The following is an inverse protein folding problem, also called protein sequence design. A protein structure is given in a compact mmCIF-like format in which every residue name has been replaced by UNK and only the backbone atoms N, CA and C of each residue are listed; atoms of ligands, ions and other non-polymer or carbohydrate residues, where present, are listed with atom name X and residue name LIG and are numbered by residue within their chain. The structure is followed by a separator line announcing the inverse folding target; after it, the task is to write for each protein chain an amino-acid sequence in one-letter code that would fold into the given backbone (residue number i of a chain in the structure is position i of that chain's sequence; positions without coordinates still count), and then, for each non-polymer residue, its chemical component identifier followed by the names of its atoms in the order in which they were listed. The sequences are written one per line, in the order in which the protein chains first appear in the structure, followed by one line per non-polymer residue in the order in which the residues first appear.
data_IF_739293502416
#
_entry.id   IF_739293502416
#
_cell.length_a   1.000
_cell.length_b   1.000
_cell.length_c   1.000
_cell.angle_alpha   90.00
_cell.angle_beta   90.00
_cell.angle_gamma   90.00
#
_symmetry.space_group_name_H-M   'P 1'
#
loop_
_entity.id
_entity.type
_entity.pdbx_description
1 polymer ?
#
# COMPACT_ATOMS: atom_id res chain seq x y z
N UNK A 1 -3.90 20.69 24.18
CA UNK A 1 -4.26 19.78 23.01
C UNK A 1 -5.12 18.51 23.07
N UNK A 2 -5.90 18.85 21.97
CA UNK A 2 -7.73 17.80 22.15
C UNK A 2 -6.59 16.27 22.01
N UNK A 3 -6.91 15.29 22.77
CA UNK A 3 -6.60 14.19 22.78
C UNK A 3 -6.37 14.16 20.84
N UNK A 4 -7.48 13.81 20.37
CA UNK A 4 -7.62 13.05 19.06
C UNK A 4 -6.81 13.94 18.02
N UNK A 5 -6.20 15.41 18.34
CA UNK A 5 -5.29 15.70 17.26
C UNK A 5 -3.94 15.26 17.68
N UNK A 6 -3.60 14.78 19.18
CA UNK A 6 -1.94 13.84 19.44
C UNK A 6 -2.08 13.01 19.16
N UNK A 7 -3.42 12.17 19.08
CA UNK A 7 -3.25 10.82 18.27
C UNK A 7 -3.45 10.56 16.25
N UNK A 8 -3.76 11.67 15.65
CA UNK A 8 -3.41 12.41 14.43
C UNK A 8 -2.02 12.61 14.20
N UNK A 9 -1.63 13.22 14.95
CA UNK A 9 -0.16 13.63 14.77
C UNK A 9 0.93 12.55 14.92
N UNK A 10 0.64 11.85 16.02
CA UNK A 10 1.27 10.34 15.70
C UNK A 10 1.11 9.25 15.15
N UNK A 11 0.05 9.34 14.69
CA UNK A 11 0.02 8.35 13.07
C UNK A 11 0.37 8.93 12.30
N UNK A 12 0.54 10.47 12.13
CA UNK A 12 1.40 11.40 10.99
C UNK A 12 2.56 10.66 11.07
N UNK A 13 3.29 11.10 12.18
CA UNK A 13 4.85 11.03 11.84
C UNK A 13 5.56 9.44 12.16
N UNK A 14 4.21 8.52 12.34
CA UNK A 14 4.62 7.24 12.70
C UNK A 14 4.86 6.99 11.03
N UNK A 15 3.61 7.61 10.31
CA UNK A 15 3.69 7.06 8.96
C UNK A 15 4.28 7.45 7.90
N UNK A 16 5.08 8.87 8.09
CA UNK A 16 6.32 9.25 7.54
C UNK A 16 7.64 8.17 7.96
N UNK A 17 7.94 8.15 9.36
CA UNK A 17 9.03 7.34 9.16
C UNK A 17 8.82 5.54 8.59
N UNK A 18 7.68 5.11 7.92
CA UNK A 18 7.26 3.91 7.95
C UNK A 18 7.82 4.26 6.41
N UNK A 19 7.33 5.27 5.95
CA UNK A 19 7.87 5.44 4.35
C UNK A 19 9.33 5.80 3.88
N UNK A 20 9.75 6.43 4.85
CA UNK A 20 11.64 6.55 4.96
C UNK A 20 11.96 5.03 5.02
N UNK A 21 11.87 4.19 5.87
CA UNK A 21 12.08 3.34 5.84
C UNK A 21 11.86 1.94 4.69
N UNK A 22 10.81 2.11 4.50
CA UNK A 22 10.12 1.44 2.75
C UNK A 22 10.94 2.07 1.90
N UNK A 23 11.48 3.46 1.47
CA UNK A 23 12.65 4.29 0.35
C UNK A 23 13.74 3.46 0.52
N UNK A 24 14.19 3.46 1.93
CA UNK A 24 15.61 2.72 2.19
C UNK A 24 15.67 1.22 2.03
N UNK A 25 14.41 0.69 1.96
CA UNK A 25 14.59 -0.67 1.88
C UNK A 25 14.45 -0.75 -0.05
N UNK A 26 13.97 -0.12 -1.06
CA UNK A 26 14.16 0.27 -2.16
C UNK A 26 15.79 0.35 -2.43
N UNK A 27 16.27 1.62 -1.76
CA UNK A 27 17.92 1.95 -2.10
C UNK A 27 18.84 0.94 -1.40
N UNK A 28 18.44 -0.11 -0.54
CA UNK A 28 19.44 -1.61 -0.34
C UNK A 28 18.71 -2.29 -1.37
N UNK A 29 17.60 -2.61 -2.40
CA UNK A 29 17.57 -3.29 -3.28
C UNK A 29 18.57 -3.16 -4.37
N UNK A 30 18.52 -1.79 -4.82
CA UNK A 30 19.01 -1.19 -5.62
C UNK A 30 20.65 -1.20 -5.69
N UNK A 31 20.79 -0.95 -4.04
CA UNK A 31 22.41 -0.93 -3.79
C UNK A 31 23.25 -2.61 -4.21
N UNK A 32 22.25 -3.47 -3.90
CA UNK A 32 22.61 -4.78 -4.14
C UNK A 32 22.43 -5.24 -5.47
N UNK A 33 21.40 -4.52 -5.75
CA UNK A 33 21.22 -5.81 -7.32
C UNK A 33 20.86 -5.22 -8.74
N UNK A 34 21.32 -3.57 -8.15
CA UNK A 34 20.98 -2.62 -9.79
C UNK A 34 19.43 -2.98 -10.16
N UNK A 35 19.71 -2.17 -11.21
CA UNK A 35 18.12 -3.00 -12.11
C UNK A 35 18.29 -3.86 -12.83
N UNK A 36 18.49 -5.23 -12.31
CA UNK A 36 18.48 -6.37 -13.35
C UNK A 36 17.53 -7.35 -13.32
N UNK A 37 17.74 -8.37 -13.68
CA UNK A 37 16.54 -9.86 -13.67
C UNK A 37 16.21 -9.97 -12.39
N UNK A 38 16.71 -9.85 -11.24
CA UNK A 38 16.78 -9.88 -10.00
C UNK A 38 16.17 -9.26 -8.97
N UNK A 39 16.59 -7.76 -9.32
CA UNK A 39 15.61 -6.95 -8.78
C UNK A 39 14.18 -6.62 -9.18
N UNK A 40 13.87 -7.06 -11.16
CA UNK A 40 12.72 -6.97 -11.59
C UNK A 40 12.10 -8.54 -10.63
N UNK A 41 12.74 -9.90 -10.70
CA UNK A 41 11.78 -10.83 -10.00
C UNK A 41 11.46 -10.43 -8.99
N UNK A 42 12.14 -9.82 -7.88
CA UNK A 42 11.87 -9.07 -6.61
C UNK A 42 10.89 -8.13 -6.47
N UNK A 43 10.95 -7.65 -7.47
CA UNK A 43 9.46 -6.23 -7.25
C UNK A 43 8.64 -6.97 -7.73
N UNK A 44 8.12 -7.97 -9.26
CA UNK A 44 7.04 -8.52 -8.94
C UNK A 44 6.60 -9.67 -8.48
N UNK A 45 7.18 -10.21 -7.61
CA UNK A 45 6.83 -11.22 -6.72
C UNK A 45 6.69 -10.85 -5.36
N UNK A 46 7.37 -9.19 -5.06
CA UNK A 46 6.83 -8.36 -3.69
C UNK A 46 5.41 -8.09 -3.95
N UNK A 47 5.17 -7.70 -5.58
CA UNK A 47 3.90 -6.83 -5.45
C UNK A 47 2.77 -8.05 -5.78
N UNK A 48 2.56 -9.13 -6.00
CA UNK A 48 1.84 -10.35 -5.86
C UNK A 48 0.82 -10.58 -4.72
N UNK A 49 1.73 -11.07 -3.28
CA UNK A 49 0.75 -10.54 -1.93
C UNK A 49 0.59 -9.18 -1.60
N UNK A 50 0.81 -8.17 -2.08
CA UNK A 50 0.39 -7.09 -1.65
C UNK A 50 -1.00 -6.26 -2.46
N UNK A 51 -0.75 -6.78 -3.87
CA UNK A 51 -1.89 -6.64 -4.47
C UNK A 51 -3.42 -7.26 -4.35
N UNK A 52 -2.80 -8.98 -4.10
CA UNK A 52 -4.23 -9.75 -4.07
C UNK A 52 -4.46 -9.20 -2.82
N UNK A 53 -3.76 -8.72 -1.56
CA UNK A 53 -4.49 -8.87 -0.19
C UNK A 53 -5.20 -7.80 0.00
N UNK A 54 -4.13 -6.55 -0.40
CA UNK A 54 -3.95 -5.18 0.10
C UNK A 54 -5.99 -4.66 0.27
N UNK A 55 -5.85 -4.86 -1.36
CA UNK A 55 -7.42 -4.01 -1.42
C UNK A 55 -8.46 -5.00 -0.31
N UNK A 56 -8.43 -6.21 0.17
CA UNK A 56 -9.44 -7.25 0.38
C UNK A 56 -9.16 -6.62 2.19
N UNK A 57 -7.80 -6.42 2.86
CA UNK A 57 -7.38 -6.54 3.76
C UNK A 57 -8.01 -5.07 4.40
N UNK A 58 -7.82 -4.03 3.49
CA UNK A 58 -8.45 -2.54 4.06
C UNK A 58 -9.87 -2.75 4.04
N UNK A 59 -10.50 -3.32 3.12
CA UNK A 59 -11.96 -3.48 3.08
C UNK A 59 -11.95 -4.06 4.73
N UNK A 60 -12.00 -5.47 4.52
CA UNK A 60 -12.07 -6.08 5.87
C UNK A 60 -11.89 -5.23 7.21
N UNK A 61 -11.01 -4.36 7.53
CA UNK A 61 -10.02 -3.54 8.37
C UNK A 61 -11.26 -2.56 8.37
N UNK A 62 -11.68 -2.11 7.50
CA UNK A 62 -12.85 -0.79 7.59
C UNK A 62 -14.10 -1.35 7.56
N UNK A 63 -14.35 -2.34 7.27
CA UNK A 63 -15.98 -2.94 7.51
C UNK A 63 -15.82 -3.55 8.93
N UNK A 64 -15.08 -4.03 9.88
CA UNK A 64 -14.59 -4.98 11.00
C UNK A 64 -14.91 -3.63 11.28
N UNK A 65 -13.61 -2.53 11.84
CA UNK A 65 -14.05 -1.40 12.59
C UNK A 65 -15.84 -0.98 12.66
N UNK A 66 -16.26 -0.56 11.66
CA UNK A 66 -17.47 -0.21 11.54
C UNK A 66 -18.68 -1.08 12.06
N UNK A 67 -18.63 -2.69 11.46
CA UNK A 67 -19.71 -3.78 12.37
C UNK A 67 -19.40 -3.82 13.92
N UNK A 68 -17.77 -3.50 14.45
CA UNK A 68 -17.51 -4.55 15.82
C UNK A 68 -18.07 -2.77 16.54
N UNK A 69 -18.20 -1.31 16.31
CA UNK A 69 -18.63 -0.19 16.81
C UNK A 69 -19.72 0.11 17.08
N UNK A 70 -20.55 -0.87 15.79
CA UNK A 70 -22.58 -1.10 15.86
C UNK A 70 -22.32 -1.96 17.17
N UNK A 71 -21.49 -3.10 16.86
CA UNK A 71 -22.64 -4.02 18.43
C UNK A 71 -22.06 -3.32 19.21
N UNK A 72 -21.00 -3.10 19.54
CA UNK A 72 -20.41 -2.46 21.15
C UNK A 72 -21.86 -1.40 21.31
N UNK A 73 -22.15 -0.49 20.71
CA UNK A 73 -23.25 0.63 21.41
C UNK A 73 -24.70 -0.40 21.06
N UNK A 74 -24.75 -0.57 20.62
CA UNK A 74 -26.64 -1.40 20.28
C UNK A 74 -26.39 -2.71 20.37
N UNK A 75 -25.51 -3.68 20.60
CA UNK A 75 -26.08 -4.85 20.78
C UNK A 75 -24.72 -5.34 21.93
N UNK A 76 -24.28 -5.37 22.98
CA UNK A 76 -23.44 -5.40 24.15
C UNK A 76 -23.37 -6.83 24.10
N UNK A 77 -22.05 -7.29 23.61
CA UNK A 77 -21.79 -8.97 23.59
C UNK A 77 -21.84 -10.08 23.04
N UNK A 78 -22.10 -9.29 21.48
CA UNK A 78 -22.49 -9.96 20.02
C UNK A 78 -20.84 -9.34 19.69
N UNK A 79 -20.29 -8.16 19.91
CA UNK A 79 -18.66 -7.86 19.49
C UNK A 79 -17.69 -8.95 19.24
N UNK A 80 -17.46 -9.86 20.48
CA UNK A 80 -16.74 -10.75 20.86
C UNK A 80 -16.71 -12.24 19.72
N UNK A 81 -17.80 -12.68 19.67
CA UNK A 81 -18.25 -13.84 18.78
C UNK A 81 -17.95 -13.19 17.29
N UNK A 82 -18.50 -12.15 16.97
CA UNK A 82 -18.04 -11.71 15.89
C UNK A 82 -16.66 -11.19 15.43
N UNK A 83 -16.31 -10.66 16.34
CA UNK A 83 -14.21 -10.67 16.18
C UNK A 83 -13.66 -12.23 16.36
N UNK A 84 -13.95 -13.07 16.77
CA UNK A 84 -13.34 -14.33 16.87
C UNK A 84 -14.00 -15.21 15.35
N UNK A 85 -15.06 -14.91 14.66
CA UNK A 85 -15.35 -15.25 13.08
C UNK A 85 -14.85 -14.62 12.51
N UNK A 86 -14.70 -13.40 12.45
CA UNK A 86 -14.19 -12.50 11.05
C UNK A 86 -12.45 -12.78 11.13
N UNK A 87 -11.47 -12.45 12.13
CA UNK A 87 -10.04 -13.54 12.48
C UNK A 87 -10.33 -14.86 11.61
N UNK A 88 -11.29 -16.10 12.50
CA UNK A 88 -11.25 -17.78 11.66
C UNK A 88 -11.35 -17.16 10.54
N UNK A 89 -12.30 -16.79 9.71
CA UNK A 89 -12.54 -16.24 8.43
C UNK A 89 -11.47 -15.64 7.64
N UNK A 90 -11.01 -14.49 8.16
CA UNK A 90 -9.50 -13.69 7.25
C UNK A 90 -8.58 -14.53 7.71
N UNK A 91 -8.42 -15.91 8.59
CA UNK A 91 -7.31 -16.39 8.49
C UNK A 91 -7.56 -17.82 7.38
N UNK A 92 -8.69 -18.34 7.32
CA UNK A 92 -9.24 -19.44 5.74
C UNK A 92 -9.20 -18.68 4.68
N UNK A 93 -9.59 -17.49 4.68
CA UNK A 93 -9.24 -16.76 3.44
C UNK A 93 -7.85 -16.81 2.91
N UNK A 94 -6.81 -16.46 3.86
CA UNK A 94 -5.22 -16.28 3.54
C UNK A 94 -5.07 -17.78 3.10
N UNK A 95 -5.16 -18.80 4.25
CA UNK A 95 -4.89 -20.10 3.30
C UNK A 95 -5.74 -20.49 1.93
N UNK A 96 -6.48 -19.98 1.87
CA UNK A 96 -7.15 -20.59 0.51
C UNK A 96 -6.70 -19.58 -0.70
N UNK A 97 -6.30 -18.48 -0.12
CA UNK A 97 -5.65 -17.97 -1.60
C UNK A 97 -4.23 -18.49 -1.91
N UNK A 98 -3.40 -18.32 -0.38
CA UNK A 98 -2.21 -19.35 -0.56
C UNK A 98 -2.17 -20.64 -1.30
N UNK A 99 -3.35 -21.56 -1.34
CA UNK A 99 -3.51 -23.02 -2.23
C UNK A 99 -3.73 -22.37 -3.53
N UNK A 100 -4.57 -21.63 -3.37
CA UNK A 100 -5.11 -21.21 -5.37
C UNK A 100 -3.84 -20.82 -5.68
N UNK A 101 -3.13 -19.90 -5.26
CA UNK A 101 -1.84 -19.31 -6.02
C UNK A 101 -0.73 -20.60 -6.41
N UNK A 102 -0.60 -21.24 -5.50
CA UNK A 102 0.51 -21.99 -4.99
C UNK A 102 0.10 -23.21 -5.87
N UNK A 103 -1.12 -23.34 -6.63
CA UNK A 103 -1.48 -24.31 -7.45
C UNK A 103 -1.38 -23.65 -8.93
N UNK A 104 -1.71 -22.47 -9.15
CA UNK A 104 -2.02 -21.24 -10.40
C UNK A 104 -0.57 -20.74 -10.42
N UNK A 105 0.74 -20.61 -9.21
CA UNK A 105 1.68 -19.79 -9.50
C UNK A 105 1.78 -19.88 -11.20
N UNK A 106 2.47 -20.20 -11.57
CA UNK A 106 2.94 -20.01 -13.20
C UNK A 106 1.78 -18.91 -13.98
N UNK A 107 0.37 -19.31 -14.17
CA UNK A 107 -0.23 -18.74 -15.00
C UNK A 107 -0.62 -17.01 -14.45
N UNK A 108 -0.36 -17.28 -12.77
CA UNK A 108 -0.88 -15.95 -11.78
C UNK A 108 0.63 -15.16 -12.92
N UNK A 109 2.13 -15.68 -12.04
CA UNK A 109 3.15 -15.06 -12.17
C UNK A 109 3.05 -13.95 -13.91
N UNK A 110 3.13 -14.83 -14.70
CA UNK A 110 2.58 -15.17 -16.28
C UNK A 110 1.49 -13.79 -16.30
N UNK A 111 1.04 -13.41 -15.92
CA UNK A 111 0.17 -12.60 -16.23
C UNK A 111 0.51 -11.27 -15.65
N UNK A 112 1.22 -11.05 -14.35
CA UNK A 112 2.06 -9.81 -14.05
C UNK A 112 3.60 -9.52 -14.56
N UNK A 113 3.83 -10.32 -15.55
CA UNK A 113 5.01 -10.53 -15.88
C UNK A 113 5.22 -11.08 -17.49
N UNK A 114 4.34 -11.32 -18.63
CA UNK A 114 4.37 -11.22 -19.72
C UNK A 114 5.46 -11.96 -20.50
N UNK A 115 6.80 -10.96 -20.43
CA UNK A 115 7.89 -10.45 -20.92
C UNK A 115 8.97 -11.50 -20.32
N UNK A 116 8.65 -12.18 -18.79
CA UNK A 116 9.45 -13.05 -17.99
C UNK A 116 9.73 -14.17 -18.89
N UNK A 117 11.05 -14.55 -19.13
CA UNK A 117 10.98 -16.12 -19.47
C UNK A 117 12.60 -16.92 -18.99
N UNK A 118 12.40 -18.24 -18.97
CA UNK A 118 13.60 -19.01 -18.58
C UNK A 118 14.28 -18.81 -16.95
N UNK A 119 15.58 -18.71 -16.92
CA UNK A 119 15.47 -18.55 -15.26
C UNK A 119 14.77 -17.24 -14.50
N UNK A 120 14.42 -16.25 -15.38
CA UNK A 120 14.25 -15.26 -14.80
C UNK A 120 12.49 -15.15 -14.24
N UNK A 121 11.69 -15.75 -14.91
CA UNK A 121 10.65 -16.29 -14.62
C UNK A 121 10.34 -17.37 -13.72
N UNK A 122 11.58 -18.38 -13.72
CA UNK A 122 11.81 -19.11 -12.25
C UNK A 122 11.65 -18.96 -11.12
N UNK A 123 12.88 -18.06 -11.22
CA UNK A 123 13.12 -16.94 -9.84
C UNK A 123 11.76 -16.22 -9.57
N UNK A 124 10.76 -15.57 -10.41
CA UNK A 124 10.02 -14.78 -9.91
C UNK A 124 9.38 -15.86 -9.28
N UNK A 125 8.90 -17.10 -9.64
CA UNK A 125 7.70 -17.96 -9.46
C UNK A 125 8.28 -18.48 -8.00
N UNK A 126 9.48 -18.91 -8.20
CA UNK A 126 9.73 -18.81 -7.11
C UNK A 126 9.52 -18.42 -5.67
N UNK A 127 10.58 -16.81 -5.88
CA UNK A 127 10.29 -15.82 -5.27
C UNK A 127 8.53 -15.48 -4.71
N UNK A 128 7.67 -15.60 -5.36
CA UNK A 128 6.52 -15.58 -5.41
C UNK A 128 5.58 -16.76 -4.55
N UNK A 129 6.06 -18.03 -4.55
CA UNK A 129 5.72 -19.16 -3.83
C UNK A 129 6.20 -19.14 -2.55
N UNK A 130 7.44 -18.50 -2.25
CA UNK A 130 7.73 -18.20 -0.95
C UNK A 130 6.98 -17.08 -0.13
N UNK A 131 7.18 -15.77 -0.58
CA UNK A 131 6.39 -14.61 -0.19
C UNK A 131 4.58 -14.60 0.02
N UNK A 132 4.20 -15.52 -0.74
CA UNK A 132 2.82 -15.64 -0.77
C UNK A 132 2.05 -16.32 0.97
N UNK A 133 3.13 -16.87 1.27
CA UNK A 133 2.76 -17.30 2.65
C UNK A 133 2.44 -16.14 3.28
N UNK A 134 3.24 -15.11 3.58
CA UNK A 134 2.85 -13.89 4.10
C UNK A 134 1.31 -13.35 4.23
N UNK A 135 0.53 -13.81 3.64
CA UNK A 135 -0.70 -13.76 3.56
C UNK A 135 -1.53 -14.27 4.82
N UNK A 136 -1.28 -15.07 5.64
CA UNK A 136 -1.91 -15.40 6.78
C UNK A 136 -1.41 -14.33 7.70
N UNK A 137 -0.38 -13.78 7.84
CA UNK A 137 -0.27 -12.57 8.57
C UNK A 137 -0.47 -11.31 8.22
N UNK A 138 -0.64 -11.39 7.28
CA UNK A 138 -1.72 -10.07 6.39
C UNK A 138 -3.00 -10.35 6.77
N UNK A 139 -3.92 -11.21 6.60
CA UNK A 139 -4.74 -11.26 6.84
C UNK A 139 -5.56 -11.29 8.08
N UNK A 140 -4.89 -11.68 8.63
CA UNK A 140 -5.24 -11.52 10.63
C UNK A 140 -4.61 -10.23 10.68
N UNK A 141 -3.29 -10.07 10.38
CA UNK A 141 -3.20 -8.70 11.03
C UNK A 141 -3.99 -7.29 10.85
N UNK A 142 -4.44 -7.26 9.65
CA UNK A 142 -5.45 -6.21 9.37
C UNK A 142 -6.62 -5.91 10.17
N UNK A 143 -7.34 -7.24 10.72
CA UNK A 143 -8.28 -7.63 11.77
C UNK A 143 -7.56 -7.24 13.15
N UNK A 144 -6.22 -7.38 13.36
CA UNK A 144 -5.86 -6.49 14.96
C UNK A 144 -5.67 -5.70 14.60
N UNK A 145 -5.02 -5.19 13.32
CA UNK A 145 -5.10 -3.63 13.48
C UNK A 145 -6.05 -2.38 13.45
N UNK A 146 -7.46 -3.33 13.26
CA UNK A 146 -8.61 -2.71 13.51
C UNK A 146 -8.56 -2.56 15.24
N UNK A 147 -8.91 -3.94 15.62
CA UNK A 147 -8.93 -3.86 16.84
C UNK A 147 -8.36 -2.96 17.85
N UNK A 148 -6.68 -2.50 17.02
CA UNK A 148 -6.37 -1.99 18.24
C UNK A 148 -6.18 -0.43 17.74
N UNK A 149 -6.74 0.04 16.79
CA UNK A 149 -7.63 1.52 16.08
C UNK A 149 -8.31 1.60 17.42
N UNK A 150 -9.51 0.94 17.07
CA UNK A 150 -10.64 0.94 18.12
C UNK A 150 -9.92 1.36 19.83
N UNK A 151 -9.24 0.73 20.03
CA UNK A 151 -8.16 0.33 21.53
C UNK A 151 -7.56 1.65 21.93
N UNK A 152 -7.35 2.62 20.08
CA UNK A 152 -6.75 4.13 20.71
C UNK A 152 -5.40 3.73 20.36
N UNK A 153 -4.50 2.48 19.73
CA UNK A 153 -2.91 2.27 19.86
C UNK A 153 -2.87 2.33 18.54
N UNK A 154 -3.06 3.97 18.32
CA UNK A 154 -3.03 4.48 16.68
C UNK A 154 -1.28 4.84 16.47
N UNK A 155 -0.48 4.77 17.71
CA UNK A 155 1.19 4.41 17.27
C UNK A 155 1.51 3.07 17.14
N UNK A 156 1.15 2.20 17.23
CA UNK A 156 1.31 0.82 16.97
C UNK A 156 1.02 0.36 15.23
N UNK A 157 -0.21 1.17 15.22
CA UNK A 157 -0.96 0.74 13.65
C UNK A 157 0.24 1.68 12.53
N UNK A 158 0.44 2.96 13.30
CA UNK A 158 1.58 3.51 12.24
C UNK A 158 3.06 3.16 11.79
N UNK A 159 3.30 2.40 13.01
CA UNK A 159 4.65 1.71 13.18
C UNK A 159 4.60 0.38 12.78
N UNK A 160 3.64 0.19 12.28
CA UNK A 160 3.52 -1.56 11.42
C UNK A 160 3.84 -2.33 10.60
N UNK A 161 4.48 -0.83 9.59
CA UNK A 161 5.61 -1.31 8.48
C UNK A 161 6.81 -1.44 8.62
N UNK A 162 7.45 -1.12 10.29
CA UNK A 162 8.96 -1.09 10.31
C UNK A 162 9.23 -2.54 10.60
N UNK A 163 9.05 -3.57 11.18
CA UNK A 163 9.05 -5.03 11.28
C UNK A 163 9.43 -5.64 9.70
N UNK A 164 8.26 -5.00 8.69
CA UNK A 164 8.81 -5.57 7.15
C UNK A 164 9.56 -5.34 6.52
N UNK A 165 10.08 -3.90 6.85
CA UNK A 165 10.96 -2.78 6.22
C UNK A 165 12.69 -3.30 6.84
N UNK A 166 12.50 -3.49 8.15
CA UNK A 166 14.38 -3.79 8.67
C UNK A 166 14.36 -5.24 8.08
N UNK A 167 13.00 -6.25 8.46
CA UNK A 167 13.61 -7.32 7.92
C UNK A 167 14.21 -7.48 6.64
N UNK A 168 13.36 -6.97 5.69
CA UNK A 168 13.81 -7.45 4.23
C UNK A 168 14.95 -6.24 3.77
N UNK A 169 15.00 -5.43 4.41
CA UNK A 169 16.44 -4.73 4.47
C UNK A 169 17.72 -5.39 4.85
N UNK A 170 17.70 -6.35 5.67
CA UNK A 170 18.59 -7.33 6.71
C UNK A 170 18.59 -8.29 5.39
N UNK A 171 17.81 -8.88 4.79
CA UNK A 171 17.71 -9.94 4.26
C UNK A 171 18.62 -9.99 2.52
N UNK A 172 18.15 -8.21 2.65
CA UNK A 172 18.65 -7.95 1.21
C UNK A 172 19.93 -8.41 1.04
N UNK A 173 20.46 -6.90 1.98
CA UNK A 173 22.13 -6.91 2.17
C UNK A 173 23.04 -8.15 2.78
N UNK A 174 21.83 -9.59 3.29
CA UNK A 174 23.03 -10.82 3.52
C UNK A 174 22.46 -11.33 2.18
N UNK A 175 21.71 -11.30 1.50
CA UNK A 175 21.50 -12.38 0.55
C UNK A 175 22.78 -12.57 -0.44
N UNK A 176 23.71 -12.05 -0.76
CA UNK A 176 24.28 -12.29 -2.04
C UNK A 176 23.35 -13.17 -3.01
N UNK A 177 24.01 -14.28 -3.20
CA UNK A 177 23.85 -15.30 -4.08
C UNK A 177 22.96 -16.28 -4.08
N UNK A 178 21.94 -15.77 -2.57
CA UNK A 178 21.06 -16.63 -2.26
C UNK A 178 19.81 -16.13 -2.25
N UNK A 179 18.99 -15.91 -3.35
CA UNK A 179 18.29 -15.13 -3.87
C UNK A 179 16.85 -16.01 -3.15
N UNK A 180 16.41 -17.04 -2.09
CA UNK A 180 15.31 -17.08 -1.49
C UNK A 180 15.55 -16.31 -0.39
N UNK A 181 16.83 -15.59 0.51
CA UNK A 181 16.18 -15.20 1.26
C UNK A 181 15.76 -13.80 1.45
N UNK A 182 15.38 -13.09 -0.30
CA UNK A 182 14.79 -11.90 -0.72
C UNK A 182 13.11 -12.65 -0.13
N UNK A 183 12.83 -13.80 -0.37
CA UNK A 183 11.27 -13.92 0.13
C UNK A 183 11.07 -14.43 1.08
N UNK A 184 11.99 -15.34 1.97
CA UNK A 184 11.38 -15.35 3.09
C UNK A 184 12.03 -13.79 4.25
N UNK A 185 12.56 -12.95 3.72
CA UNK A 185 12.70 -11.75 4.75
C UNK A 185 11.03 -10.84 4.21
N UNK A 186 10.37 -11.07 3.29
CA UNK A 186 8.98 -10.53 3.36
C UNK A 186 8.35 -11.45 4.09
N UNK A 187 8.27 -12.95 4.17
CA UNK A 187 7.58 -13.54 5.32
C UNK A 187 8.06 -12.94 6.92
N UNK A 188 9.07 -12.94 6.99
CA UNK A 188 9.80 -12.75 8.68
C UNK A 188 9.51 -11.59 8.75
N UNK A 189 9.05 -10.45 7.61
CA UNK A 189 8.92 -8.86 8.11
C UNK A 189 7.47 -9.06 7.93
N UNK A 190 6.31 -9.77 7.66
CA UNK A 190 4.83 -9.74 7.85
C UNK A 190 5.09 -10.44 8.97
N UNK A 191 5.70 -11.40 8.95
CA UNK A 191 5.80 -12.43 10.40
C UNK A 191 5.69 -11.04 11.78
N UNK A 192 6.34 -10.18 11.53
CA UNK A 192 7.08 -9.27 12.61
C UNK A 192 6.20 -8.34 13.01
N UNK A 193 5.55 -8.33 11.49
CA UNK A 193 4.10 -7.19 11.98
C UNK A 193 3.03 -7.57 12.43
N UNK A 194 2.65 -8.92 11.91
CA UNK A 194 1.76 -9.53 13.12
C UNK A 194 2.04 -9.89 14.33
N UNK A 195 3.31 -10.01 14.44
CA UNK A 195 4.05 -10.15 16.29
C UNK A 195 3.64 -9.08 16.95
N UNK A 196 4.02 -7.86 15.93
CA UNK A 196 4.26 -6.45 16.96
C UNK A 196 2.51 -6.11 17.48
N UNK A 197 1.89 -6.10 16.42
CA UNK A 197 -0.01 -6.18 16.60
C UNK A 197 -0.07 -6.86 17.57
N UNK A 198 0.17 -8.43 17.29
CA UNK A 198 -0.47 -9.47 18.36
C UNK A 198 -0.21 -8.95 19.86
N UNK A 199 1.17 -8.47 20.30
CA UNK A 199 2.02 -8.31 21.29
C UNK A 199 0.98 -7.39 21.91
N UNK A 200 0.84 -6.15 21.43
CA UNK A 200 -0.37 -4.94 22.01
C UNK A 200 -1.56 -5.19 22.14
N UNK A 201 -2.47 -6.34 21.16
CA UNK A 201 -3.66 -6.63 21.28
C UNK A 201 -3.47 -7.52 22.66
N UNK A 202 -2.61 -8.37 22.66
CA UNK A 202 -2.42 -9.58 24.18
C UNK A 202 -2.54 -8.40 25.59
N UNK A 203 -1.67 -7.43 25.34
CA UNK A 203 -1.85 -6.23 26.47
C UNK A 203 -3.12 -5.46 26.38
N UNK A 204 -4.00 -5.24 25.49
CA UNK A 204 -5.17 -4.88 25.54
C UNK A 204 -6.64 -5.41 25.61
N UNK A 205 -5.79 -7.35 26.38
CA UNK A 205 -7.24 -7.88 27.11
C UNK A 205 -7.87 -8.83 25.57
N UNK A 206 -6.84 -8.46 24.21
CA UNK A 206 -7.41 -9.54 23.43
C UNK A 206 -7.46 -10.94 23.91
N UNK A 207 -8.28 -11.50 23.36
CA UNK A 207 -8.66 -13.16 23.72
C UNK A 207 -8.91 -13.51 22.50
N UNK A 208 -9.20 -14.65 21.76
CA UNK A 208 -9.30 -15.89 20.45
C UNK A 208 -9.66 -16.91 20.70
N UNK A 209 -11.10 -17.23 20.66
CA UNK A 209 -11.76 -18.39 20.28
C UNK A 209 -12.21 -18.94 18.84
N UNK A 210 -11.34 -19.85 18.16
CA UNK A 210 -11.95 -20.23 16.87
C UNK A 210 -13.20 -20.76 16.89
N UNK A 211 -14.21 -19.66 15.91
CA UNK A 211 -15.11 -19.51 15.51
C UNK A 211 -15.59 -20.35 14.04
N UNK A 212 -16.54 -21.08 13.64
CA UNK A 212 -16.46 -21.04 12.65
C UNK A 212 -18.13 -21.15 11.98
N UNK A 213 -19.11 -20.05 13.37
CA UNK A 213 -20.09 -20.25 12.55
C UNK A 213 -20.75 -19.08 11.51
N UNK A 214 -20.10 -19.41 11.03
CA UNK A 214 -20.24 -17.35 9.42
C UNK A 214 -21.77 -17.23 8.80
N UNK A 215 -22.47 -18.37 9.41
CA UNK A 215 -24.27 -18.10 9.12
C UNK A 215 -25.00 -17.23 10.19
N UNK A 216 -24.39 -16.15 10.38
CA UNK A 216 -25.02 -14.98 10.84
C UNK A 216 -25.51 -13.78 10.51
N UNK A 217 -25.79 -13.06 11.26
CA UNK A 217 -26.87 -11.42 10.41
C UNK A 217 -25.31 -10.51 10.45
N UNK A 218 -24.53 -10.20 11.21
CA UNK A 218 -23.68 -9.77 11.64
C UNK A 218 -22.40 -10.25 10.85
N UNK A 219 -21.88 -11.30 10.76
CA UNK A 219 -21.30 -11.73 9.23
C UNK A 219 -21.90 -11.40 7.78
N UNK A 220 -22.98 -11.65 7.77
CA UNK A 220 -23.80 -11.28 6.37
C UNK A 220 -23.41 -9.57 6.20
N UNK A 221 -23.56 -8.69 7.17
CA UNK A 221 -23.74 -7.10 7.12
C UNK A 221 -22.32 -6.91 6.86
N UNK A 222 -20.92 -7.69 7.35
CA UNK A 222 -20.40 -7.48 6.89
C UNK A 222 -19.72 -7.43 5.68
N UNK A 223 -19.80 -8.86 5.44
CA UNK A 223 -19.19 -9.29 3.44
C UNK A 223 -19.87 -8.30 3.08
N UNK A 224 -21.36 -7.64 2.87
CA UNK A 224 -22.15 -6.92 2.39
C UNK A 224 -21.07 -5.74 2.03
N UNK A 225 -20.48 -5.58 3.10
CA UNK A 225 -20.03 -3.83 2.97
C UNK A 225 -18.43 -4.16 2.58
N UNK A 226 -17.99 -5.65 3.17
CA UNK A 226 -16.76 -5.36 2.53
C UNK A 226 -16.43 -5.58 1.03
N UNK A 227 -17.68 -6.41 0.28
CA UNK A 227 -17.51 -6.43 -1.01
C UNK A 227 -17.48 -4.91 -2.19
N UNK A 228 -18.60 -4.15 -1.75
CA UNK A 228 -18.31 -3.08 -2.62
C UNK A 228 -16.75 -2.00 -2.56
N UNK A 229 -16.26 -2.24 -1.46
CA UNK A 229 -14.70 -1.28 -0.71
C UNK A 229 -14.07 -2.06 -1.93
N UNK A 230 -13.79 -3.57 -1.63
CA UNK A 230 -12.41 -4.59 -2.02
C UNK A 230 -12.57 -4.12 -3.74
N UNK A 231 -13.78 -3.97 -4.40
CA UNK A 231 -13.81 -3.93 -5.62
C UNK A 231 -13.56 -2.64 -6.15
N UNK A 232 -13.74 -1.71 -5.20
CA UNK A 232 -13.16 -0.16 -5.96
C UNK A 232 -11.48 0.09 -5.11
N UNK A 233 -11.22 -0.95 -4.19
CA UNK A 233 -9.66 -0.81 -4.05
C UNK A 233 -9.00 -1.95 -5.34
N UNK A 234 -9.55 -2.95 -5.86
CA UNK A 234 -8.96 -3.77 -7.05
C UNK A 234 -8.90 -3.24 -8.28
N UNK A 235 -9.68 -1.65 -8.47
CA UNK A 235 -9.40 -1.29 -9.94
C UNK A 235 -8.14 -0.39 -9.71
N UNK A 236 -8.00 -0.01 -8.33
CA UNK A 236 -6.63 1.22 -8.89
C UNK A 236 -5.34 0.03 -8.83
N UNK A 237 -5.58 -1.52 -8.40
CA UNK A 237 -4.76 -2.34 -8.41
C UNK A 237 -4.81 -3.07 -9.83
N UNK A 238 -5.20 -3.18 -10.41
CA UNK A 238 -5.70 -3.49 -12.11
C UNK A 238 -4.25 -2.86 -12.57
N UNK A 239 -4.45 -1.29 -12.61
CA UNK A 239 -3.30 -0.91 -13.07
C UNK A 239 -2.23 -0.60 -13.31
N UNK A 240 -1.55 -0.85 -11.64
CA UNK A 240 0.01 -0.93 -11.44
C UNK A 240 0.03 -2.69 -12.03
N UNK A 241 -0.82 -3.74 -12.25
CA UNK A 241 -0.80 -4.64 -12.73
C UNK A 241 -0.29 -4.77 -14.00
N UNK A 242 -1.28 -4.03 -14.90
CA UNK A 242 -0.97 -3.54 -16.40
C UNK A 242 0.79 -3.58 -16.90
N UNK A 243 1.04 -2.11 -15.56
CA UNK A 243 2.23 -1.29 -15.91
C UNK A 243 3.12 -2.03 -16.41
N UNK A 244 3.38 -3.43 -14.81
CA UNK A 244 4.46 -3.96 -14.89
C UNK A 244 4.07 -4.93 -15.65
N UNK A 245 3.02 -5.91 -15.97
CA UNK A 245 2.86 -6.12 -17.17
C UNK A 245 3.40 -5.81 -18.40
N UNK A 246 3.50 -5.13 -18.99
CA UNK A 246 4.22 -4.30 -20.10
C UNK A 246 5.50 -4.18 -20.08
N UNK A 247 5.66 -3.53 -18.77
CA UNK A 247 7.21 -3.29 -18.29
C UNK A 247 7.91 -4.34 -18.92
N UNK A 248 7.46 -5.63 -18.71
CA UNK A 248 8.16 -6.52 -18.32
C UNK A 248 8.55 -6.97 -19.90
N UNK A 249 7.39 -6.92 -21.10
CA UNK A 249 8.60 -6.81 -21.95
C UNK A 249 9.70 -6.38 -22.79
N UNK A 250 9.85 -5.04 -21.84
CA UNK A 250 10.71 -4.34 -22.39
C UNK A 250 12.17 -4.63 -22.02
N UNK A 251 13.48 -4.18 -22.10
CA UNK A 251 14.50 -5.00 -21.78
C UNK A 251 14.69 -4.97 -20.29
N UNK A 252 15.59 -6.02 -19.63
CA UNK A 252 16.05 -6.52 -18.54
C UNK A 252 15.93 -5.08 -17.64
N UNK A 253 15.52 -4.99 -16.28
CA UNK A 253 15.71 -4.29 -15.15
C UNK A 253 14.57 -2.88 -15.20
N UNK A 254 14.04 -2.77 -16.51
CA UNK A 254 12.70 -1.92 -16.97
C UNK A 254 11.65 -2.06 -15.87
N UNK A 255 11.50 -3.21 -15.07
CA UNK A 255 10.35 -2.79 -13.91
C UNK A 255 11.09 -2.49 -13.35
N UNK A 256 12.42 -2.83 -12.58
CA UNK A 256 13.04 -1.99 -11.25
C UNK A 256 13.35 -0.69 -11.41
N UNK A 257 13.51 -0.16 -12.54
CA UNK A 257 13.93 1.60 -13.09
C UNK A 257 12.76 1.97 -12.92
N UNK A 258 11.16 1.21 -13.44
CA UNK A 258 9.92 2.45 -13.52
C UNK A 258 9.48 2.40 -11.83
N UNK A 259 10.17 1.16 -10.97
CA UNK A 259 9.91 1.31 -9.37
C UNK A 259 10.38 2.34 -8.52
N UNK A 260 12.14 2.77 -9.21
CA UNK A 260 12.61 3.33 -8.40
C UNK A 260 12.45 5.14 -8.60
N UNK A 261 12.13 4.70 -9.99
CA UNK A 261 11.65 6.17 -10.38
C UNK A 261 10.03 6.47 -9.98
N UNK A 262 8.96 5.59 -9.83
CA UNK A 262 7.79 5.52 -9.18
C UNK A 262 7.96 6.21 -7.02
N UNK A 263 8.85 5.23 -6.88
CA UNK A 263 9.33 5.67 -5.67
C UNK A 263 9.94 7.35 -5.15
N UNK A 264 10.40 7.49 -6.32
CA UNK A 264 11.24 9.03 -6.13
C UNK A 264 9.95 10.08 -5.87
N UNK A 265 9.00 10.21 -7.14
CA UNK A 265 8.08 11.12 -7.46
C UNK A 265 6.74 10.50 -6.48
N UNK A 266 6.57 9.43 -6.28
CA UNK A 266 5.43 8.64 -4.81
C UNK A 266 5.87 9.20 -3.31
N UNK A 267 7.56 9.60 -3.26
CA UNK A 267 8.05 10.05 -1.91
C UNK A 267 7.50 11.70 -2.16
N UNK A 268 7.77 12.29 -2.88
CA UNK A 268 7.46 14.10 -3.28
C UNK A 268 5.75 13.76 -2.94
N UNK A 269 5.13 13.16 -3.64
CA UNK A 269 3.11 13.12 -3.41
C UNK A 269 3.07 12.88 -2.01
N UNK A 270 3.58 12.07 -1.23
CA UNK A 270 3.05 11.62 -0.60
C UNK A 270 3.54 12.90 0.90
N UNK A 271 4.45 13.51 0.56
CA UNK A 271 4.67 14.25 1.85
C UNK A 271 3.91 16.01 1.19
N UNK A 272 3.75 16.26 0.20
CA UNK A 272 3.33 17.74 0.02
C UNK A 272 1.69 17.84 -0.53
N UNK A 273 1.10 16.26 -1.60
CA UNK A 273 -0.24 16.09 -1.87
C UNK A 273 -0.97 15.69 -1.03
N UNK A 274 -0.63 14.74 -0.12
CA UNK A 274 -1.27 13.60 0.57
C UNK A 274 -1.67 14.55 1.88
N UNK A 275 -0.28 15.13 2.21
CA UNK A 275 -0.37 15.83 3.55
C UNK A 275 -1.38 17.28 3.23
N UNK A 276 -1.25 17.83 2.55
CA UNK A 276 -2.55 18.89 1.90
C UNK A 276 -3.95 18.53 2.13
N UNK A 277 -3.86 17.47 0.93
CA UNK A 277 -5.07 17.00 1.08
C UNK A 277 -5.77 16.51 2.65
N UNK A 278 -5.37 15.79 3.12
CA UNK A 278 -5.81 14.88 4.42
C UNK A 278 -6.32 16.01 5.02
N UNK A 279 -5.21 17.56 5.40
CA UNK A 279 -5.47 18.52 6.09
C UNK A 279 -6.67 18.99 5.99
N UNK A 280 -7.39 19.42 4.31
CA UNK A 280 -7.99 20.22 3.96
C UNK A 280 -9.70 19.37 3.78
N UNK A 281 -9.60 17.86 3.64
CA UNK A 281 -10.79 16.99 3.62
C UNK A 281 -11.80 17.34 4.43
N UNK A 282 -11.43 17.61 5.99
CA UNK A 282 -12.56 18.13 7.17
C UNK A 282 -13.40 19.05 6.86
N UNK A 283 -12.80 20.07 6.40
CA UNK A 283 -12.98 21.48 5.44
C UNK A 283 -14.11 21.40 4.55
N UNK A 284 -13.68 20.31 3.27
CA UNK A 284 -14.15 20.77 2.37
C UNK A 284 -15.87 19.61 2.61
N UNK A 285 -15.49 18.85 3.48
CA UNK A 285 -16.40 17.68 4.39
C UNK A 285 -17.99 18.75 4.82
N UNK A 286 -17.20 19.89 5.84
CA UNK A 286 -18.27 20.89 6.58
C UNK A 286 -18.71 21.58 5.58
N UNK A 287 -17.66 21.96 4.36
CA UNK A 287 -18.83 23.48 3.32
C UNK A 287 -19.98 22.56 2.77
N UNK A 288 -19.49 20.77 2.48
CA UNK A 288 -20.30 19.99 1.12
C UNK A 288 -21.74 19.78 2.03
N UNK A 289 -21.39 19.42 3.64
CA UNK A 289 -22.62 19.38 4.34
C UNK A 289 -23.48 20.42 4.74
N UNK A 290 -23.22 21.68 4.63
CA UNK A 290 -23.72 23.27 4.56
C UNK A 290 -23.88 23.81 3.32
N UNK A 291 -24.36 22.80 2.34
CA UNK A 291 -24.21 23.01 0.46
C UNK A 291 -23.72 24.32 0.31
N UNK A 292 -22.81 25.06 1.06
CA UNK A 292 -22.10 26.13 0.54
C UNK A 292 -20.79 25.76 -0.77
N UNK A 293 -21.77 25.71 -1.70
CA UNK A 293 -20.84 25.80 -2.87
C UNK A 293 -19.99 26.67 -3.56
N UNK A 294 -20.35 28.13 -2.64
CA UNK A 294 -19.62 29.44 -3.10
C UNK A 294 -18.24 28.69 -2.43
N UNK A 295 -17.86 28.50 -1.55
CA UNK A 295 -16.92 28.37 -0.06
C UNK A 295 -16.25 27.29 -0.53
N UNK A 296 -17.01 26.37 -0.61
CA UNK A 296 -16.26 24.63 -1.43
C UNK A 296 -15.52 25.11 -2.84
N UNK A 297 -15.48 25.93 -3.69
CA UNK A 297 -15.36 25.98 -5.02
C UNK A 297 -14.33 27.43 -4.83
N UNK A 298 -14.04 27.98 -3.67
CA UNK A 298 -13.11 29.19 -3.16
C UNK A 298 -12.19 28.20 -2.67
N UNK A 299 -12.33 27.35 -1.92
CA UNK A 299 -11.20 26.29 -0.99
C UNK A 299 -10.73 25.33 -1.93
N UNK A 300 -11.14 24.61 -2.95
CA UNK A 300 -11.03 23.88 -3.89
C UNK A 300 -9.67 24.54 -4.55
N UNK A 301 -10.30 25.32 -5.20
CA UNK A 301 -9.10 26.90 -6.00
C UNK A 301 -8.67 27.09 -5.31
N UNK A 302 -8.45 27.52 -4.18
CA UNK A 302 -7.14 28.40 -3.32
C UNK A 302 -5.95 26.59 -3.24
N UNK A 303 -6.75 25.80 -2.53
CA UNK A 303 -6.22 24.25 -2.88
C UNK A 303 -5.08 23.81 -3.83
N UNK A 304 -5.62 24.11 -4.93
CA UNK A 304 -5.27 24.05 -6.21
C UNK A 304 -4.02 24.78 -6.75
N UNK A 305 -4.16 25.73 -6.15
CA UNK A 305 -3.03 27.19 -6.25
C UNK A 305 -1.97 26.94 -5.34
N UNK A 306 -2.52 26.46 -3.96
CA UNK A 306 -1.51 25.92 -2.68
C UNK A 306 -0.19 24.94 -3.44
N UNK A 307 -1.17 23.87 -3.56
CA UNK A 307 -0.73 22.59 -4.79
C UNK A 307 0.50 23.10 -5.70
N UNK A 308 -0.22 23.85 -6.86
CA UNK A 308 0.97 24.72 -7.61
C UNK A 308 1.79 25.30 -7.12
N UNK A 309 1.72 26.37 -6.36
CA UNK A 309 2.98 26.58 -5.73
C UNK A 309 4.34 25.87 -5.31
N UNK A 310 3.89 24.65 -4.47
CA UNK A 310 4.75 23.84 -4.38
C UNK A 310 5.40 22.38 -5.25
N UNK A 311 4.13 22.27 -6.17
CA UNK A 311 4.42 21.04 -6.92
C UNK A 311 4.82 21.44 -8.49
N UNK A 312 4.64 22.87 -8.72
CA UNK A 312 5.72 23.32 -10.14
C UNK A 312 6.79 23.62 -9.82
N UNK A 313 7.55 24.11 -8.68
CA UNK A 313 9.12 24.58 -8.69
C UNK A 313 9.44 22.74 -8.38
N UNK A 314 8.99 22.17 -7.58
CA UNK A 314 9.61 20.83 -7.64
C UNK A 314 9.63 19.85 -8.38
N UNK A 315 8.43 20.11 -9.72
CA UNK A 315 8.67 19.22 -10.47
C UNK A 315 9.40 19.91 -11.58
N UNK A 316 9.80 20.74 -11.83
CA UNK A 316 10.49 21.35 -12.57
C UNK A 316 12.56 21.38 -12.37
N UNK A 317 11.79 21.52 -10.55
CA UNK A 317 13.87 20.81 -10.15
C UNK A 317 14.07 19.22 -10.17
N UNK A 318 12.87 18.69 -10.26
CA UNK A 318 12.56 17.29 -10.70
C UNK A 318 13.44 17.03 -12.11
N UNK A 319 12.36 17.76 -13.14
CA UNK A 319 12.51 17.11 -14.41
C UNK A 319 14.55 17.81 -14.67
N UNK A 320 14.89 19.24 -14.26
CA UNK A 320 15.90 19.87 -14.75
C UNK A 320 16.69 18.88 -13.97
N UNK A 321 16.80 18.40 -12.68
CA UNK A 321 17.99 17.84 -12.24
C UNK A 321 17.71 15.82 -12.19
N UNK A 322 16.97 15.49 -12.83
CA UNK A 322 16.91 13.85 -12.69
C UNK A 322 17.57 13.18 -12.84
N UNK A 323 18.67 12.80 -13.46
CA UNK A 323 19.78 12.34 -13.55
C UNK A 323 20.62 12.32 -11.97
N UNK A 324 21.10 13.73 -11.81
CA UNK A 324 21.53 14.06 -10.14
C UNK A 324 20.57 13.13 -9.16
N UNK A 325 19.26 13.70 -8.73
CA UNK A 325 18.70 13.28 -7.92
C UNK A 325 18.81 11.64 -8.13
N UNK A 326 18.75 11.17 -9.23
CA UNK A 326 19.04 9.50 -9.15
C UNK A 326 20.49 8.91 -8.89
N UNK A 327 21.28 9.70 -9.66
CA UNK A 327 22.21 9.80 -8.42
C UNK A 327 22.88 9.74 -7.38
N UNK A 328 22.22 11.05 -6.51
CA UNK A 328 22.66 11.02 -5.75
C UNK A 328 21.97 10.22 -4.61
N UNK A 329 20.52 9.34 -5.17
CA UNK A 329 19.88 8.58 -4.15
C UNK A 329 20.65 6.97 -4.39
N UNK A 330 20.62 6.46 -5.67
CA UNK A 330 21.09 5.29 -5.84
C UNK A 330 22.14 4.99 -6.34
N UNK A 331 22.90 5.96 -6.62
CA UNK A 331 24.27 5.33 -7.52
C UNK A 331 25.41 4.44 -6.82
N UNK A 332 25.30 3.79 -6.19
CA UNK A 332 26.17 2.80 -4.77
C UNK A 332 25.77 1.48 -5.91
N UNK A 333 26.78 0.98 -5.52
CA UNK A 333 26.69 -0.66 -5.05
C UNK A 333 26.54 -1.33 -6.86
N UNK A 334 25.55 -2.22 -6.87
CA UNK A 334 25.61 -2.65 -8.64
C UNK A 334 24.27 -1.59 -9.55
N UNK A 335 24.53 -0.61 -8.48
CA UNK A 335 23.72 0.22 -9.43
C UNK A 335 24.28 1.24 -10.14
N UNK A 336 24.49 0.68 -11.86
CA UNK A 336 25.53 1.39 -12.78
C UNK A 336 25.02 2.49 -13.23
N UNK A 337 25.75 3.43 -13.88
CA UNK A 337 25.66 4.92 -14.75
C UNK A 337 24.55 4.68 -15.70
N UNK A 338 24.70 3.41 -16.41
CA UNK A 338 23.49 2.87 -17.47
C UNK A 338 22.00 2.82 -16.46
N UNK A 339 21.85 2.84 -15.11
CA UNK A 339 20.61 2.77 -14.67
C UNK A 339 20.60 3.47 -13.95
N UNK A 340 20.98 4.39 -13.57
CA UNK A 340 20.95 6.50 -13.52
C UNK A 340 20.12 6.73 -14.58
N UNK A 341 20.77 6.79 -15.51
CA UNK A 341 20.63 7.10 -16.96
C UNK A 341 18.78 6.60 -17.37
N UNK A 342 18.66 5.52 -17.31
CA UNK A 342 17.03 5.44 -17.35
C UNK A 342 16.55 5.78 -16.48
N UNK A 343 16.64 5.48 -14.97
CA UNK A 343 15.93 5.75 -14.27
C UNK A 343 15.74 7.24 -14.00
N UNK A 344 16.58 7.85 -14.41
CA UNK A 344 16.58 9.56 -14.45
C UNK A 344 15.31 10.11 -15.44
N UNK A 345 15.38 9.36 -16.96
CA UNK A 345 14.26 9.43 -17.98
C UNK A 345 13.17 9.24 -17.15
N UNK A 346 13.08 7.78 -16.46
CA UNK A 346 11.58 8.22 -15.82
C UNK A 346 11.29 9.35 -14.99
N UNK A 347 11.91 9.30 -14.27
CA UNK A 347 12.12 10.22 -13.37
C UNK A 347 11.47 11.67 -13.99
N UNK A 348 11.96 12.13 -14.76
CA UNK A 348 11.78 13.19 -15.85
C UNK A 348 10.47 13.23 -16.51
N UNK A 349 10.21 11.84 -17.19
CA UNK A 349 8.69 11.89 -17.24
C UNK A 349 7.09 11.83 -16.24
N UNK A 350 7.87 11.12 -15.40
CA UNK A 350 7.20 11.11 -14.18
C UNK A 350 6.45 12.69 -13.02
N UNK A 351 7.69 13.02 -13.54
CA UNK A 351 7.79 14.49 -12.83
C UNK A 351 6.79 15.61 -13.44
N UNK A 352 6.73 15.23 -14.83
CA UNK A 352 5.66 16.09 -15.77
C UNK A 352 4.49 15.60 -15.48
N UNK A 353 4.25 14.48 -15.19
CA UNK A 353 2.45 14.30 -14.58
C UNK A 353 2.17 14.33 -13.20
N UNK A 354 3.31 14.97 -12.39
CA UNK A 354 2.98 15.22 -10.95
C UNK A 354 2.45 16.13 -10.69
N UNK A 355 1.95 17.27 -11.43
CA UNK A 355 0.89 18.63 -11.06
C UNK A 355 -0.26 17.68 -11.55
N UNK A 356 -0.42 17.25 -12.63
CA UNK A 356 -1.65 16.74 -13.11
C UNK A 356 -2.24 15.65 -12.37
N UNK A 357 -1.46 14.78 -11.19
CA UNK A 357 -1.85 13.86 -10.29
C UNK A 357 -2.37 14.81 -8.71
N UNK A 358 -1.17 15.87 -8.70
CA UNK A 358 -1.45 16.27 -7.80
C UNK A 358 -3.28 17.03 -7.74
N UNK A 359 -3.67 17.50 -8.66
CA UNK A 359 -5.03 18.25 -9.30
C UNK A 359 -5.90 17.25 -9.30
N UNK A 360 -5.50 15.84 -10.15
CA UNK A 360 -6.33 15.15 -9.75
C UNK A 360 -6.69 14.77 -8.39
N UNK A 361 -5.87 14.39 -7.35
CA UNK A 361 -6.10 13.89 -5.78
C UNK A 361 -6.92 15.26 -5.11
N UNK A 362 -6.55 16.39 -5.54
CA UNK A 362 -7.93 17.46 -4.66
C UNK A 362 -8.71 17.06 -5.21
N UNK A 363 -9.03 16.94 -6.61
CA UNK A 363 -10.28 16.91 -7.25
C UNK A 363 -11.22 15.45 -6.67
N UNK A 364 -10.20 14.35 -6.61
CA UNK A 364 -11.07 13.35 -5.84
C UNK A 364 -11.16 13.80 -4.30
N UNK A 365 -11.02 14.04 -3.65
CA UNK A 365 -10.90 14.81 -2.52
C UNK A 365 -12.13 15.52 -2.10
N UNK A 366 -12.54 16.28 -3.09
CA UNK A 366 -13.87 17.17 -3.29
C UNK A 366 -14.84 16.00 -3.65
N UNK A 367 -14.85 15.39 -4.61
CA UNK A 367 -15.75 14.09 -4.87
C UNK A 367 -16.48 13.40 -3.81
N UNK A 368 -14.95 13.05 -2.98
CA UNK A 368 -15.68 12.09 -1.41
C UNK A 368 -16.21 13.34 -0.68
N UNK A 369 -15.80 14.30 -0.76
CA UNK A 369 -16.83 15.57 0.27
C UNK A 369 -17.91 15.38 -0.09
N UNK A 370 -18.29 15.71 -1.09
CA UNK A 370 -19.72 15.70 -1.85
C UNK A 370 -20.07 14.08 -1.96
N UNK A 371 -20.03 13.20 -1.12
CA UNK A 371 -20.44 11.59 -1.02
C UNK A 371 -20.55 11.19 -2.52
N UNK A 372 -20.06 11.18 -3.70
CA UNK A 372 -19.97 10.91 -4.95
C UNK A 372 -18.72 10.19 -5.11
N UNK A 373 -18.71 9.01 -4.85
CA UNK A 373 -17.43 7.98 -5.28
C UNK A 373 -17.74 7.26 -6.26
N UNK A 374 -18.37 7.62 -6.78
CA UNK A 374 -18.83 6.65 -8.74
C UNK A 374 -18.07 7.47 -9.81
N UNK A 375 -18.64 8.72 -9.44
CA UNK A 375 -17.80 9.63 -10.56
C UNK A 375 -16.29 9.70 -10.66
N UNK A 376 -14.97 9.63 -9.44
CA UNK A 376 -13.96 8.93 -9.10
C UNK A 376 -13.43 7.61 -10.18
N UNK A 377 -14.37 6.66 -9.78
CA UNK A 377 -14.44 5.32 -9.80
C UNK A 377 -14.73 5.44 -11.70
N UNK A 378 -15.68 6.04 -12.12
CA UNK A 378 -16.03 6.26 -13.64
C UNK A 378 -14.54 6.05 -14.34
N UNK A 379 -14.13 7.36 -13.55
CA UNK A 379 -13.19 7.81 -14.47
C UNK A 379 -11.65 6.81 -14.75
N UNK A 380 -11.41 6.21 -13.45
CA UNK A 380 -10.37 5.53 -13.04
C UNK A 380 -10.70 4.41 -13.67
N UNK A 381 -11.77 3.90 -14.37
CA UNK A 381 -11.97 2.79 -14.91
C UNK A 381 -11.48 3.52 -16.18
N UNK A 382 -12.25 4.39 -16.75
CA UNK A 382 -11.93 4.75 -18.17
C UNK A 382 -10.46 5.25 -18.63
N UNK A 383 -9.27 5.43 -17.55
CA UNK A 383 -7.96 5.96 -17.39
C UNK A 383 -7.12 4.33 -17.71
N UNK A 384 -7.93 3.18 -17.84
CA UNK A 384 -7.30 1.38 -17.93
C UNK A 384 -7.21 1.53 -19.42
#
# INVERSE_FOLDING_TARGET
MNKTAVHAIIMVLTTILAKVLGFCRELSLAFSYGASNVSDAYVVAFTLPTILFSGLGTAMLTSYISVYTDLQQNRPGEEKPFHDQVITMSFLLSVGFIAVFLALRYPIVRLFALGFEGAQLDLTVNLSSIMIASLVFLGVGYILQGYLQMKGCFFTVGMVSVPLNIAVIATILLSGENYDMLGWGVVIGYAGEFLLVLLVALRRQFCYHPDIAFRNHNIRKFLVMVLPIFLGKTINSINIIIDKSIASLLSEGVVSVLNYGNRITGFVTSVFVVSITTALFPQLSRLSAASDTRQLKHTYRSSCGIIGLFVIPISAGMMMFSKEFVQLLFFRGEFTEFDVQRTGEVVFFYSLGLLFYSIKEVTINVYYALQDTKTPTINSLLAI
#
